data_IF_344983866811
#
_entry.id   IF_344983866811
#
_cell.length_a   1.000
_cell.length_b   1.000
_cell.length_c   1.000
_cell.angle_alpha   90.00
_cell.angle_beta   90.00
_cell.angle_gamma   90.00
#
_symmetry.space_group_name_H-M   'P 1'
#
loop_
_entity.id
_entity.type
_entity.pdbx_description
1 polymer ?
#
# COMPACT_ATOMS: atom_id res chain seq x y z
N UNK A 1 -33.18 -19.48 -1.84
CA UNK A 1 -32.24 -18.61 -2.78
C UNK A 1 -30.60 -18.65 -2.02
N UNK A 2 -29.82 -19.33 -2.53
CA UNK A 2 -28.10 -19.74 -2.39
C UNK A 2 -27.92 -18.58 -2.26
N UNK A 3 -27.42 -18.57 -1.08
CA UNK A 3 -26.19 -16.58 -0.99
C UNK A 3 -25.27 -17.16 -1.30
N UNK A 4 -24.66 -17.11 -2.69
CA UNK A 4 -23.69 -17.02 -3.04
C UNK A 4 -22.57 -16.33 -2.00
N UNK A 5 -21.77 -17.01 -1.17
CA UNK A 5 -20.40 -16.70 -0.32
C UNK A 5 -19.61 -16.53 -1.53
N UNK A 6 -19.19 -15.18 -1.93
CA UNK A 6 -18.14 -14.56 -2.39
C UNK A 6 -17.13 -14.00 -1.19
N UNK A 7 -15.55 -13.93 -1.30
CA UNK A 7 -15.32 -13.33 -0.46
C UNK A 7 -14.99 -12.05 -0.91
N UNK A 8 -15.65 -10.64 -0.25
CA UNK A 8 -15.46 -9.43 -0.06
C UNK A 8 -13.70 -8.91 0.17
N UNK A 9 -13.03 -8.39 -1.09
CA UNK A 9 -11.50 -8.06 -0.46
C UNK A 9 -11.67 -6.28 -0.39
N UNK A 10 -11.49 -5.57 0.45
CA UNK A 10 -11.04 -4.17 0.42
C UNK A 10 -9.59 -3.91 0.35
N UNK A 11 -8.97 -3.45 -0.54
CA UNK A 11 -7.68 -2.75 -0.84
C UNK A 11 -7.34 -1.39 -0.81
N UNK A 12 -7.11 -0.73 0.53
CA UNK A 12 -6.43 0.62 1.28
C UNK A 12 -5.46 0.95 0.58
N UNK A 13 -5.08 1.55 0.04
CA UNK A 13 -3.67 2.09 -0.14
C UNK A 13 -3.74 3.62 -0.16
N UNK A 14 -2.43 4.10 0.37
CA UNK A 14 -2.67 5.68 1.12
C UNK A 14 -1.43 6.08 0.29
N UNK A 15 -1.07 7.34 -0.16
CA UNK A 15 -0.17 7.75 -0.74
C UNK A 15 0.66 8.58 -0.39
N UNK A 16 2.21 7.86 -0.52
CA UNK A 16 2.79 9.07 0.19
C UNK A 16 3.65 8.34 1.91
N UNK A 17 2.57 7.35 2.43
CA UNK A 17 3.07 7.35 3.52
C UNK A 17 4.13 6.30 3.52
N UNK A 18 5.26 6.96 4.80
CA UNK A 18 6.20 6.13 5.07
C UNK A 18 5.99 4.85 6.47
N UNK A 19 6.89 4.47 6.24
CA UNK A 19 6.54 2.87 7.42
C UNK A 19 7.03 3.77 9.17
N UNK A 20 8.25 4.50 8.62
CA UNK A 20 7.90 5.29 9.70
C UNK A 20 7.18 6.12 10.87
N UNK A 21 5.92 6.18 10.43
CA UNK A 21 5.08 7.05 11.09
C UNK A 21 3.92 6.22 11.30
N UNK A 22 4.07 4.68 11.62
CA UNK A 22 3.07 3.72 11.52
C UNK A 22 3.58 3.12 13.02
N UNK A 23 2.37 3.05 14.34
CA UNK A 23 2.78 2.48 15.40
C UNK A 23 3.37 1.33 15.16
N UNK A 24 2.79 -0.05 14.41
CA UNK A 24 2.68 -1.06 13.89
C UNK A 24 4.15 -1.20 13.64
N UNK A 25 4.81 -0.35 12.78
CA UNK A 25 6.29 -0.59 12.58
C UNK A 25 7.12 -0.16 13.85
N UNK A 26 7.09 0.85 14.94
CA UNK A 26 7.78 1.09 16.08
C UNK A 26 7.50 2.37 16.22
N UNK A 27 6.60 3.51 15.88
CA UNK A 27 6.60 4.38 15.32
C UNK A 27 6.09 4.67 17.24
N UNK A 28 6.96 5.09 18.06
CA UNK A 28 6.68 5.57 19.21
C UNK A 28 6.13 7.05 19.44
N UNK A 29 5.15 8.12 19.35
CA UNK A 29 4.63 9.20 19.23
C UNK A 29 4.35 9.06 20.88
N UNK A 30 5.04 9.83 21.95
CA UNK A 30 5.42 10.31 23.30
C UNK A 30 3.37 10.40 23.90
N UNK A 31 2.41 11.32 22.84
CA UNK A 31 1.58 11.41 23.27
C UNK A 31 -0.18 10.97 22.87
N UNK A 32 -0.10 10.82 21.56
CA UNK A 32 -0.79 10.47 20.55
C UNK A 32 -0.50 9.40 19.72
N UNK A 33 -0.93 8.28 19.75
CA UNK A 33 -0.39 7.07 18.78
C UNK A 33 -1.12 7.88 17.27
N UNK A 34 -0.55 8.12 15.94
CA UNK A 34 -0.80 8.65 15.09
C UNK A 34 -1.77 6.96 13.88
N UNK A 35 -1.56 6.53 14.26
CA UNK A 35 -2.18 5.17 13.99
C UNK A 35 -3.16 4.31 14.21
N UNK A 36 -3.92 4.54 15.47
CA UNK A 36 -4.16 3.40 15.89
C UNK A 36 -5.43 2.25 15.72
N UNK A 37 -6.12 2.77 14.14
CA UNK A 37 -6.57 1.87 13.67
C UNK A 37 -6.42 1.12 12.79
N UNK A 38 -5.16 1.30 12.03
CA UNK A 38 -3.72 0.47 11.48
C UNK A 38 -4.04 -0.39 12.07
N UNK A 39 -2.98 0.01 13.44
CA UNK A 39 -2.70 -0.95 14.50
C UNK A 39 -3.43 -1.92 15.05
N UNK A 40 -4.80 -1.71 15.35
CA UNK A 40 -5.87 -2.57 15.81
C UNK A 40 -5.84 -3.33 14.30
N UNK A 41 -5.30 -2.75 13.32
CA UNK A 41 -5.69 -3.79 12.41
C UNK A 41 -4.64 -4.81 12.04
N UNK A 42 -3.47 -4.61 12.28
CA UNK A 42 -1.81 -5.39 12.49
C UNK A 42 -1.88 -6.21 13.03
N UNK A 43 -2.75 -5.73 14.78
CA UNK A 43 -2.51 -7.26 15.71
C UNK A 43 -3.38 -8.16 15.03
N UNK A 44 -4.46 -8.24 14.65
CA UNK A 44 -5.20 -8.96 13.80
C UNK A 44 -5.09 -9.90 12.97
N UNK A 45 -3.62 -9.39 12.04
CA UNK A 45 -3.96 -9.50 10.83
C UNK A 45 -1.93 -10.39 10.46
N UNK A 46 -1.45 -10.15 9.55
CA UNK A 46 -0.25 -10.34 9.15
C UNK A 46 0.67 -8.60 8.54
N UNK A 47 1.79 -8.72 9.22
CA UNK A 47 2.47 -7.51 8.98
C UNK A 47 3.48 -8.02 8.06
N UNK A 48 3.67 -7.34 6.66
CA UNK A 48 4.84 -7.27 5.74
C UNK A 48 6.32 -6.51 6.46
N UNK A 49 6.91 -6.66 7.22
CA UNK A 49 7.93 -5.96 7.55
C UNK A 49 9.25 -5.99 6.56
N UNK A 50 9.01 -6.46 4.86
CA UNK A 50 10.09 -6.25 4.14
C UNK A 50 8.81 -6.05 2.84
N UNK A 51 8.41 -5.16 2.82
CA UNK A 51 7.38 -4.39 1.70
C UNK A 51 8.05 -3.84 0.97
N UNK A 52 8.53 -3.75 -0.31
CA UNK A 52 8.77 -2.64 -1.37
C UNK A 52 7.76 -1.87 -2.61
N UNK A 53 8.03 -1.06 -2.90
CA UNK A 53 7.65 -0.26 -3.93
C UNK A 53 8.05 -0.78 -5.02
N UNK A 54 6.96 -1.48 -6.38
CA UNK A 54 7.54 -1.93 -7.45
C UNK A 54 8.44 -0.57 -8.45
N UNK A 55 8.09 0.48 -7.63
CA UNK A 55 8.34 1.65 -8.21
C UNK A 55 8.24 2.82 -7.28
N UNK A 56 9.11 3.49 -8.04
CA UNK A 56 9.06 5.20 -6.55
C UNK A 56 8.09 5.99 -7.31
N UNK A 57 7.68 6.52 -8.50
CA UNK A 57 6.91 7.09 -8.35
C UNK A 57 5.55 7.02 -8.52
N UNK A 58 4.68 7.82 -7.89
CA UNK A 58 3.09 7.58 -7.39
C UNK A 58 2.32 6.58 -8.59
N UNK A 59 2.60 7.56 -9.88
CA UNK A 59 1.61 7.05 -11.07
C UNK A 59 2.21 5.30 -11.30
N UNK A 60 3.42 5.12 -11.28
CA UNK A 60 4.18 3.68 -11.86
C UNK A 60 3.76 2.73 -11.08
N UNK A 61 3.88 3.23 -8.97
CA UNK A 61 3.59 2.22 -8.24
C UNK A 61 2.22 1.57 -8.28
N UNK A 62 1.50 2.65 -8.50
CA UNK A 62 -0.33 2.37 -7.92
C UNK A 62 -0.20 1.64 -9.29
N UNK A 63 0.05 1.60 -10.64
CA UNK A 63 -0.33 1.10 -11.94
C UNK A 63 0.02 -0.38 -11.56
N UNK A 64 1.69 -0.60 -11.37
CA UNK A 64 2.04 -1.95 -10.60
C UNK A 64 1.54 -2.86 -9.78
N UNK A 65 0.77 -1.68 -8.93
CA UNK A 65 -0.01 -2.70 -7.65
C UNK A 65 -1.73 -3.23 -8.32
N UNK A 66 -1.98 -2.16 -9.20
CA UNK A 66 -2.91 -3.14 -9.74
C UNK A 66 -3.26 -4.04 -11.19
N UNK A 67 -1.84 -4.01 -11.93
CA UNK A 67 -1.44 -4.92 -12.88
C UNK A 67 -0.62 -6.17 -12.73
N UNK A 68 -0.11 -5.89 -11.27
CA UNK A 68 1.11 -6.78 -11.45
C UNK A 68 2.45 -6.96 -12.27
N UNK A 69 2.29 -6.08 -13.23
CA UNK A 69 3.83 -5.85 -13.92
C UNK A 69 4.32 -4.73 -13.33
N UNK A 70 5.95 -4.40 -13.60
CA UNK A 70 6.58 -3.90 -13.05
C UNK A 70 6.29 -1.87 -14.02
N UNK A 71 7.05 -1.04 -13.49
CA UNK A 71 7.01 0.05 -14.52
C UNK A 71 7.89 -0.10 -15.72
N UNK A 72 8.99 -0.70 -15.66
CA UNK A 72 9.55 -1.00 -17.15
C UNK A 72 9.42 -1.85 -18.12
N UNK A 73 8.02 -2.60 -17.72
CA UNK A 73 7.05 -3.20 -18.73
C UNK A 73 5.91 -3.06 -19.18
N UNK A 74 5.11 -2.07 -18.08
CA UNK A 74 3.75 -1.44 -18.24
C UNK A 74 4.34 0.17 -19.12
N UNK A 75 5.11 0.83 -19.05
CA UNK A 75 5.47 1.84 -19.40
C UNK A 75 5.00 3.13 -19.28
N UNK A 76 4.52 3.06 -17.77
CA UNK A 76 3.99 4.12 -16.98
C UNK A 76 5.58 3.99 -15.98
N UNK A 77 6.20 5.12 -16.31
CA UNK A 77 7.29 5.20 -15.47
C UNK A 77 7.70 6.63 -14.50
N UNK A 78 6.66 7.13 -14.75
CA UNK A 78 6.67 8.45 -13.75
C UNK A 78 5.58 9.50 -14.13
N UNK A 79 5.84 10.50 -13.85
CA UNK A 79 4.48 11.60 -13.95
C UNK A 79 4.57 12.04 -15.59
N UNK A 80 5.81 12.00 -16.14
CA UNK A 80 5.83 12.38 -16.99
C UNK A 80 5.83 10.98 -17.99
N UNK A 81 5.16 10.36 -19.01
CA UNK A 81 5.27 9.28 -20.08
C UNK A 81 6.33 9.92 -21.24
N UNK A 82 7.53 9.32 -21.60
CA UNK A 82 7.96 9.62 -22.61
C UNK A 82 7.12 10.50 -23.69
N UNK A 83 7.01 11.88 -23.78
CA UNK A 83 6.49 12.19 -25.17
C UNK A 83 7.21 10.94 -26.57
N UNK A 84 6.36 11.09 -27.24
CA UNK A 84 7.22 10.78 -28.93
C UNK A 84 7.56 12.12 -29.39
#
# INVERSE_FOLDING_TARGET
MEESTYKKILLIAIDTLCVDHLGCYGYDVPRNPTTPFIDSLAEKGAIFRKHYAADVPTPSSFTSLFTGIRGIRHGIIGFKNKSN
#
